data_IF_198248198006
#
_entry.id   IF_198248198006
#
_cell.length_a   1.000
_cell.length_b   1.000
_cell.length_c   1.000
_cell.angle_alpha   90.00
_cell.angle_beta   90.00
_cell.angle_gamma   90.00
#
_symmetry.space_group_name_H-M   'P 1'
#
loop_
_entity.id
_entity.type
_entity.pdbx_description
1 polymer ?
#
# COMPACT_ATOMS: atom_id res chain seq x y z
N UNK A 1 -22.68 -3.54 18.38
CA UNK A 1 -21.26 -4.37 18.05
C UNK A 1 -21.48 -5.44 17.21
N UNK A 2 -20.86 -4.85 15.90
CA UNK A 2 -20.83 -6.01 14.58
C UNK A 2 -19.57 -6.05 14.13
N UNK A 3 -18.97 -6.87 14.43
CA UNK A 3 -17.24 -6.90 14.42
C UNK A 3 -16.87 -8.18 13.60
N UNK A 4 -17.50 -9.16 14.28
CA UNK A 4 -17.33 -10.65 14.03
C UNK A 4 -17.99 -11.10 13.38
N UNK A 5 -19.01 -10.74 12.67
CA UNK A 5 -19.84 -11.66 11.75
C UNK A 5 -19.50 -12.16 10.03
N UNK A 6 -18.19 -11.39 9.99
CA UNK A 6 -17.62 -12.75 8.67
C UNK A 6 -17.09 -13.62 8.86
N UNK A 7 -16.31 -13.76 10.09
CA UNK A 7 -15.62 -14.97 10.30
C UNK A 7 -16.39 -16.06 10.65
N UNK A 8 -17.36 -15.49 11.47
CA UNK A 8 -18.82 -16.55 12.00
C UNK A 8 -19.48 -17.02 10.96
N UNK A 9 -19.51 -16.21 9.72
CA UNK A 9 -19.74 -16.50 8.60
C UNK A 9 -19.58 -17.77 7.72
N UNK A 10 -18.28 -17.43 7.50
CA UNK A 10 -17.39 -18.50 6.72
C UNK A 10 -17.24 -19.49 7.34
N UNK A 11 -16.90 -19.10 8.38
CA UNK A 11 -16.78 -20.59 9.27
C UNK A 11 -18.09 -21.51 9.15
N UNK A 12 -19.27 -21.02 9.01
CA UNK A 12 -20.58 -21.45 9.29
C UNK A 12 -20.24 -22.53 7.99
N UNK A 13 -20.16 -21.45 6.80
CA UNK A 13 -20.30 -21.85 5.39
C UNK A 13 -19.82 -23.19 5.14
N UNK A 14 -18.14 -22.82 5.82
CA UNK A 14 -17.64 -24.03 5.24
C UNK A 14 -17.96 -25.28 6.12
N UNK A 15 -18.02 -25.33 7.05
CA UNK A 15 -18.78 -26.16 8.20
C UNK A 15 -19.84 -26.89 7.32
N UNK A 16 -20.54 -26.37 6.32
CA UNK A 16 -21.35 -26.38 5.85
C UNK A 16 -21.24 -26.98 4.52
N UNK A 17 -20.14 -27.24 3.86
CA UNK A 17 -19.51 -27.02 2.88
C UNK A 17 -20.45 -26.27 1.98
N UNK A 18 -21.12 -25.48 2.11
CA UNK A 18 -22.17 -24.11 1.26
C UNK A 18 -20.69 -22.97 0.65
N UNK A 19 -19.93 -23.30 -0.21
CA UNK A 19 -19.19 -22.31 -1.44
C UNK A 19 -19.78 -22.87 -2.47
N UNK A 20 -19.88 -21.73 -3.21
CA UNK A 20 -20.85 -21.54 -4.51
C UNK A 20 -19.06 -22.23 -5.69
N UNK A 21 -19.44 -22.92 -6.42
CA UNK A 21 -18.20 -23.09 -7.20
C UNK A 21 -17.42 -22.07 -7.65
N UNK A 22 -17.83 -20.95 -7.76
CA UNK A 22 -17.36 -19.85 -8.18
C UNK A 22 -17.04 -19.10 -7.11
N UNK A 23 -16.80 -19.44 -5.67
CA UNK A 23 -16.26 -18.27 -5.25
C UNK A 23 -14.65 -19.14 -4.56
N UNK A 24 -13.88 -17.55 -5.31
CA UNK A 24 -12.64 -17.35 -4.84
C UNK A 24 -11.86 -18.05 -3.56
N UNK A 25 -12.55 -18.59 -2.89
CA UNK A 25 -12.25 -19.39 -1.45
C UNK A 25 -11.77 -20.56 -1.98
N UNK A 26 -12.46 -21.53 -2.87
CA UNK A 26 -12.55 -22.81 -3.16
C UNK A 26 -10.90 -23.22 -3.60
N UNK A 27 -10.45 -21.92 -4.76
CA UNK A 27 -9.17 -22.17 -4.92
C UNK A 27 -8.08 -22.45 -3.91
N UNK A 28 -8.21 -21.76 -2.64
CA UNK A 28 -7.28 -21.89 -1.64
C UNK A 28 -6.99 -22.72 -0.75
N UNK A 29 -7.74 -23.73 -0.89
CA UNK A 29 -8.33 -24.96 -0.28
C UNK A 29 -7.93 -24.79 1.08
N UNK A 30 -9.39 -24.49 1.48
CA UNK A 30 -9.56 -23.38 3.25
C UNK A 30 -9.56 -24.21 4.43
N UNK A 31 -8.39 -24.65 5.51
CA UNK A 31 -8.92 -25.46 6.38
C UNK A 31 -9.26 -24.45 7.76
N UNK A 32 -9.78 -25.18 8.83
CA UNK A 32 -9.76 -24.55 10.31
C UNK A 32 -8.57 -24.96 10.46
N UNK A 33 -8.06 -23.99 11.74
CA UNK A 33 -7.28 -23.96 12.89
C UNK A 33 -8.08 -24.45 14.42
N UNK A 34 -7.06 -24.98 14.95
CA UNK A 34 -7.70 -25.31 16.39
C UNK A 34 -8.03 -23.92 17.15
N UNK A 35 -7.66 -22.90 16.61
CA UNK A 35 -8.27 -21.24 17.52
C UNK A 35 -9.44 -20.91 16.01
N UNK A 36 -10.55 -22.10 15.38
CA UNK A 36 -10.82 -21.72 14.36
C UNK A 36 -10.98 -21.20 13.33
N UNK A 37 -9.66 -20.19 13.02
CA UNK A 37 -9.39 -19.66 12.05
C UNK A 37 -9.03 -20.26 10.63
N UNK A 38 -9.79 -19.57 9.43
CA UNK A 38 -9.80 -20.30 8.38
C UNK A 38 -8.25 -19.85 7.84
N UNK A 39 -7.71 -20.82 7.22
CA UNK A 39 -5.79 -20.59 6.81
C UNK A 39 -6.12 -21.11 5.39
N UNK A 40 -5.14 -20.86 4.76
CA UNK A 40 -5.21 -21.18 3.41
C UNK A 40 -4.34 -22.80 3.76
N UNK A 41 -4.40 -23.96 2.81
CA UNK A 41 -3.93 -24.80 2.92
C UNK A 41 -3.41 -25.44 1.65
N UNK A 42 -1.66 -25.77 1.55
CA UNK A 42 -1.17 -26.15 0.29
C UNK A 42 -0.05 -26.47 -0.11
N UNK A 43 1.02 -25.60 -0.66
CA UNK A 43 2.10 -25.75 -1.56
C UNK A 43 3.38 -25.76 -0.19
N UNK A 44 3.32 -25.22 0.61
CA UNK A 44 4.27 -25.04 1.80
C UNK A 44 3.95 -26.23 3.08
N UNK A 45 3.13 -27.12 2.81
CA UNK A 45 3.48 -27.97 3.95
C UNK A 45 4.27 -28.52 4.35
N UNK A 46 4.99 -29.14 3.93
CA UNK A 46 6.45 -30.09 3.90
C UNK A 46 7.82 -29.02 4.11
N UNK A 47 7.19 -27.46 4.02
CA UNK A 47 8.34 -26.62 4.72
C UNK A 47 8.87 -26.25 5.88
N UNK A 48 9.13 -27.11 6.37
CA UNK A 48 9.31 -27.03 8.11
C UNK A 48 10.60 -25.89 8.79
N UNK A 49 11.13 -25.26 7.78
CA UNK A 49 11.56 -24.23 8.47
C UNK A 49 11.01 -22.65 7.95
N UNK A 50 9.92 -22.81 7.61
CA UNK A 50 9.18 -21.47 7.60
C UNK A 50 8.11 -21.48 9.36
N UNK A 51 7.68 -20.64 9.56
CA UNK A 51 6.91 -20.60 10.69
C UNK A 51 5.18 -21.29 10.26
N UNK A 52 4.47 -21.59 11.09
CA UNK A 52 3.45 -21.94 11.31
C UNK A 52 2.41 -20.78 10.37
N UNK A 53 2.26 -20.03 10.45
CA UNK A 53 1.75 -18.56 9.23
C UNK A 53 2.01 -18.30 8.43
N UNK A 54 3.66 -18.91 8.03
CA UNK A 54 4.20 -18.47 6.38
C UNK A 54 3.63 -19.80 5.99
N UNK A 55 3.62 -20.97 6.57
CA UNK A 55 3.22 -22.29 5.71
C UNK A 55 1.49 -22.27 5.32
N UNK A 56 0.94 -21.57 6.59
CA UNK A 56 -0.63 -21.91 6.58
C UNK A 56 -1.26 -20.47 7.03
N UNK A 57 -0.94 -19.36 5.87
CA UNK A 57 -1.27 -17.92 6.11
C UNK A 57 -3.09 -18.19 6.42
N UNK A 58 -3.15 -17.27 7.05
CA UNK A 58 -4.67 -16.67 7.55
C UNK A 58 -5.50 -15.88 6.73
N UNK A 59 -6.75 -16.57 5.98
CA UNK A 59 -7.94 -16.27 4.86
C UNK A 59 -8.42 -15.14 5.49
N UNK A 60 -8.07 -13.23 4.85
CA UNK A 60 -8.95 -12.48 5.31
C UNK A 60 -10.12 -11.95 3.75
N UNK A 61 -10.57 -11.81 4.02
CA UNK A 61 -11.77 -10.89 2.89
C UNK A 61 -11.42 -9.39 2.69
N UNK A 62 -11.43 -9.16 1.48
CA UNK A 62 -11.28 -8.28 0.96
C UNK A 62 -12.66 -6.95 1.39
N UNK A 63 -12.41 -5.74 1.80
CA UNK A 63 -13.08 -4.77 1.54
C UNK A 63 -14.00 -4.60 3.35
N UNK A 64 -13.47 -5.50 4.11
CA UNK A 64 -13.57 -5.85 5.75
C UNK A 64 -12.44 -4.91 6.49
N UNK A 65 -13.11 -4.46 7.44
CA UNK A 65 -12.83 -3.30 8.70
C UNK A 65 -11.15 -4.14 9.00
N UNK A 66 -11.10 -5.33 9.58
CA UNK A 66 -9.63 -5.86 9.62
C UNK A 66 -8.84 -6.28 9.02
N UNK A 67 -8.79 -6.09 7.94
CA UNK A 67 -8.20 -6.25 7.19
C UNK A 67 -7.83 -5.23 6.59
N UNK A 68 -9.02 -3.92 6.28
CA UNK A 68 -7.81 -3.01 6.34
C UNK A 68 -6.82 -2.03 7.22
N UNK A 69 -7.40 -2.65 8.74
CA UNK A 69 -6.59 -2.62 9.60
C UNK A 69 -5.41 -2.53 9.82
N UNK A 70 -5.24 -4.25 9.03
CA UNK A 70 -3.48 -5.16 8.81
C UNK A 70 -2.98 -4.32 7.98
N UNK A 71 -3.54 -4.12 6.84
CA UNK A 71 -3.22 -3.57 5.13
C UNK A 71 -2.51 -2.31 6.06
N UNK A 72 -3.08 -1.29 6.70
CA UNK A 72 -2.60 0.00 7.16
C UNK A 72 -1.50 -0.27 8.12
N UNK A 73 -1.28 -1.25 9.22
CA UNK A 73 -0.19 -1.64 10.10
C UNK A 73 0.88 -1.79 8.98
N UNK A 74 1.18 -2.88 8.25
CA UNK A 74 2.25 -3.06 7.20
C UNK A 74 2.55 -2.31 6.71
N UNK A 75 1.75 -1.58 5.73
CA UNK A 75 1.48 -0.26 5.06
C UNK A 75 2.51 0.49 5.88
N UNK A 76 2.12 1.19 7.08
CA UNK A 76 2.56 2.24 7.72
C UNK A 76 4.19 1.90 8.28
N UNK A 77 4.27 0.46 8.83
CA UNK A 77 5.98 -0.55 9.21
C UNK A 77 6.68 -0.34 7.67
N UNK A 78 6.07 -0.31 6.47
CA UNK A 78 6.82 0.33 5.25
C UNK A 78 7.33 1.67 4.77
N UNK A 79 6.80 2.63 5.57
CA UNK A 79 7.33 3.65 6.13
C UNK A 79 6.40 4.57 4.88
N UNK A 80 5.75 4.17 4.80
CA UNK A 80 4.70 4.71 3.12
C UNK A 80 5.93 4.86 1.56
N UNK A 81 6.82 3.88 1.62
CA UNK A 81 8.17 4.01 0.75
C UNK A 81 7.41 2.43 -0.05
N UNK A 82 7.41 1.20 1.15
CA UNK A 82 7.05 0.15 0.63
C UNK A 82 5.66 0.21 -0.61
N UNK A 83 6.20 0.12 -1.57
CA UNK A 83 5.10 -0.11 -2.72
C UNK A 83 3.93 -1.54 -2.69
N UNK A 84 2.82 -1.90 -3.56
CA UNK A 84 1.94 -2.85 -3.55
C UNK A 84 2.35 -4.13 -3.12
N UNK A 85 3.45 -4.45 -3.91
CA UNK A 85 4.38 -5.71 -4.17
C UNK A 85 5.08 -5.93 -2.48
N UNK A 86 6.11 -5.27 -2.43
CA UNK A 86 6.50 -5.17 -1.00
C UNK A 86 5.38 -5.88 0.32
N UNK A 87 4.73 -4.84 0.43
CA UNK A 87 3.45 -4.71 1.68
C UNK A 87 3.23 -5.86 1.44
N UNK A 88 2.45 -6.44 -0.05
CA UNK A 88 1.50 -7.62 -0.39
C UNK A 88 2.79 -9.14 0.21
N UNK A 89 4.24 -9.22 -0.03
CA UNK A 89 5.30 -9.78 0.05
C UNK A 89 4.83 -10.22 2.12
N UNK A 90 5.63 -9.22 2.38
CA UNK A 90 5.04 -8.90 4.50
C UNK A 90 3.91 -9.25 4.67
N UNK A 91 2.45 -9.27 4.11
CA UNK A 91 1.76 -9.83 4.62
C UNK A 91 1.16 -11.11 4.35
N UNK A 92 2.17 -11.90 3.43
CA UNK A 92 2.04 -12.96 2.60
C UNK A 92 2.72 -13.65 3.55
N UNK A 93 3.47 -13.41 4.42
CA UNK A 93 4.41 -14.15 5.72
C UNK A 93 2.84 -14.66 6.78
N UNK A 94 1.94 -14.23 7.02
CA UNK A 94 1.12 -14.64 7.75
C UNK A 94 -0.64 -14.49 7.03
N UNK A 95 -1.11 -13.67 6.48
CA UNK A 95 -1.86 -13.39 5.76
C UNK A 95 -2.08 -13.52 4.43
N UNK A 96 -3.65 -14.36 4.26
CA UNK A 96 -3.50 -14.60 3.09
C UNK A 96 -5.15 -13.61 2.36
N UNK A 97 -5.00 -12.07 2.02
CA UNK A 97 -6.17 -11.50 1.41
C UNK A 97 -6.88 -12.05 0.59
N UNK A 98 -7.85 -11.58 0.26
CA UNK A 98 -8.51 -12.43 -1.27
C UNK A 98 -8.52 -11.38 -2.13
N UNK A 99 -7.95 -11.47 -2.93
CA UNK A 99 -7.56 -9.89 -4.39
C UNK A 99 -7.11 -9.04 -3.19
N UNK A 100 -5.58 -9.48 -3.06
CA UNK A 100 -5.09 -8.55 -1.69
C UNK A 100 -4.34 -7.53 -2.35
N UNK A 101 -3.74 -7.55 -3.55
CA UNK A 101 -3.35 -6.54 -4.28
C UNK A 101 -4.12 -5.23 -4.39
N UNK A 102 -5.23 -5.53 -4.89
CA UNK A 102 -6.59 -4.68 -4.65
C UNK A 102 -6.70 -3.56 -3.39
N UNK A 103 -6.69 -4.35 -2.16
CA UNK A 103 -7.28 -3.83 -1.15
C UNK A 103 -5.82 -3.02 -0.91
N UNK A 104 -4.53 -3.51 -0.85
CA UNK A 104 -3.39 -3.14 -0.76
C UNK A 104 -3.75 -1.48 -2.35
N UNK A 105 -3.40 -1.38 -3.01
CA UNK A 105 -3.80 0.13 -3.64
C UNK A 105 -5.24 0.53 -3.13
N UNK A 106 -5.96 0.36 -2.82
CA UNK A 106 -7.03 1.29 -2.42
C UNK A 106 -6.83 1.59 -1.12
N UNK A 107 -6.16 0.79 -0.22
CA UNK A 107 -6.01 1.90 0.90
C UNK A 107 -4.22 2.86 0.56
N UNK A 108 -3.68 2.52 -0.57
CA UNK A 108 -2.17 3.58 -0.99
C UNK A 108 -3.09 4.74 -1.42
N UNK A 109 -4.16 4.72 -1.70
CA UNK A 109 -4.90 5.56 -2.61
C UNK A 109 -5.46 6.63 -1.60
N UNK A 110 -6.22 5.68 -0.47
CA UNK A 110 -6.44 6.44 0.69
C UNK A 110 -5.49 7.29 1.90
N UNK A 111 -4.54 6.32 2.07
CA UNK A 111 -3.43 7.00 2.85
C UNK A 111 -3.03 8.40 2.17
N UNK A 112 -3.23 9.56 3.57
CA UNK A 112 -2.60 10.56 3.34
C UNK A 112 -1.67 10.96 2.92
N UNK A 113 -0.53 10.23 3.81
CA UNK A 113 1.22 10.31 3.23
C UNK A 113 1.55 10.23 1.91
N UNK A 114 0.56 8.96 1.43
CA UNK A 114 1.28 8.53 0.22
C UNK A 114 0.38 9.25 -1.12
N UNK A 115 -0.58 9.80 -0.64
CA UNK A 115 -1.27 11.16 -1.70
C UNK A 115 -0.65 12.55 -1.63
N UNK A 116 -0.10 12.72 -0.50
CA UNK A 116 0.94 13.85 -0.91
C UNK A 116 1.82 13.70 -0.88
N UNK A 117 2.61 12.69 -0.66
CA UNK A 117 3.72 11.80 -1.75
C UNK A 117 3.91 12.26 -3.48
N UNK A 118 2.63 11.59 -3.79
CA UNK A 118 2.66 11.50 -5.04
C UNK A 118 1.48 12.59 -5.62
N UNK A 119 1.55 13.68 -4.92
CA UNK A 119 0.92 15.44 -5.46
C UNK A 119 1.74 15.68 -6.66
N UNK A 120 1.46 16.26 -7.67
CA UNK A 120 1.91 16.94 -8.42
C UNK A 120 2.67 18.24 -7.90
N UNK A 121 3.95 18.51 -8.35
CA UNK A 121 4.12 19.84 -7.70
C UNK A 121 3.72 20.78 -8.95
N UNK A 122 3.45 21.81 -8.05
CA UNK A 122 2.65 23.27 -8.45
C UNK A 122 2.77 23.85 -9.48
N UNK A 123 2.59 24.03 -11.06
CA UNK A 123 2.97 24.60 -11.41
C UNK A 123 3.28 26.28 -11.42
N UNK A 124 4.49 27.12 -11.25
CA UNK A 124 4.64 28.58 -11.14
C UNK A 124 4.00 29.07 -12.98
N UNK A 125 3.15 29.97 -12.69
CA UNK A 125 2.46 30.40 -13.44
C UNK A 125 3.36 32.09 -13.30
N UNK A 126 4.10 32.26 -14.73
CA UNK A 126 4.76 33.61 -14.43
C UNK A 126 3.80 34.64 -14.89
N UNK A 127 3.46 35.28 -14.05
CA UNK A 127 2.79 36.86 -14.59
C UNK A 127 3.23 37.17 -15.86
N UNK A 128 2.96 38.12 -16.89
CA UNK A 128 3.38 38.68 -18.06
C UNK A 128 4.28 39.81 -17.19
N UNK A 129 5.63 39.85 -17.89
CA UNK A 129 6.46 41.04 -17.97
C UNK A 129 5.89 42.43 -18.08
N UNK A 130 5.86 43.07 -17.16
CA UNK A 130 5.24 45.02 -17.76
C UNK A 130 5.67 44.91 -19.07
N UNK A 131 5.44 45.78 -19.49
CA UNK A 131 5.80 46.93 -21.11
C UNK A 131 6.98 47.57 -20.65
N UNK A 132 6.82 48.03 -19.60
CA UNK A 132 8.51 48.68 -19.59
C UNK A 132 9.67 47.59 -19.85
N UNK A 133 9.54 46.70 -19.80
CA UNK A 133 10.70 45.76 -19.65
C UNK A 133 10.70 44.82 -20.78
N UNK A 134 9.84 45.20 -22.01
CA UNK A 134 9.90 44.66 -23.25
C UNK A 134 10.46 44.66 -23.97
N UNK A 135 10.83 46.86 -23.89
CA UNK A 135 11.47 47.68 -24.62
C UNK A 135 12.97 47.10 -24.81
N UNK A 136 13.22 47.12 -25.75
CA UNK A 136 14.78 46.81 -25.94
C UNK A 136 15.02 48.02 -26.28
N UNK A 137 15.48 48.87 -25.38
CA UNK A 137 15.43 50.37 -25.50
C UNK A 137 16.80 50.42 -24.37
N UNK A 138 18.07 49.73 -24.44
CA UNK A 138 19.68 50.25 -23.83
C UNK A 138 19.63 48.99 -22.81
N UNK A 139 20.57 47.87 -23.09
CA UNK A 139 20.93 47.07 -22.22
C UNK A 139 21.70 47.87 -21.16
N UNK A 140 21.10 48.41 -20.30
CA UNK A 140 22.24 49.45 -19.02
C UNK A 140 23.19 48.42 -18.50
N UNK A 141 24.43 48.31 -18.72
CA UNK A 141 25.43 47.32 -18.32
C UNK A 141 25.76 47.42 -16.86
N UNK A 142 24.87 47.29 -16.00
CA UNK A 142 24.98 47.86 -14.56
C UNK A 142 23.90 46.93 -13.74
N UNK A 143 22.91 46.60 -14.46
CA UNK A 143 22.49 45.15 -13.78
C UNK A 143 23.39 43.96 -14.42
N UNK A 144 24.25 43.50 -15.15
CA UNK A 144 24.90 41.99 -14.80
C UNK A 144 24.81 41.81 -13.03
N UNK A 145 23.52 40.33 -12.87
CA UNK A 145 23.72 39.54 -11.82
C UNK A 145 25.07 39.10 -11.56
N UNK A 146 25.70 39.90 -10.19
CA UNK A 146 27.84 39.46 -10.29
C UNK A 146 27.31 38.51 -8.93
N UNK A 147 27.27 37.18 -9.40
CA UNK A 147 27.68 36.03 -8.13
C UNK A 147 28.84 36.49 -7.81
N UNK A 148 28.47 37.22 -6.47
CA UNK A 148 29.96 37.05 -5.51
C UNK A 148 29.41 35.75 -4.77
N UNK A 149 29.46 34.59 -4.71
CA UNK A 149 29.95 33.66 -3.65
C UNK A 149 30.99 33.44 -3.84
N UNK A 150 31.61 34.16 -2.91
CA UNK A 150 32.98 33.69 -2.17
C UNK A 150 33.16 32.76 -2.06
N UNK A 151 33.38 31.80 -3.13
CA UNK A 151 34.14 30.02 -2.69
C UNK A 151 35.75 30.57 -2.62
N UNK A 152 35.53 31.39 -0.98
CA UNK A 152 37.14 30.25 -0.40
C UNK A 152 36.68 29.04 -0.18
N UNK A 153 37.69 28.38 -1.32
CA UNK A 153 38.15 27.13 -1.73
C UNK A 153 39.45 26.70 -0.34
N UNK A 154 39.15 25.88 0.24
CA UNK A 154 40.05 24.85 0.63
C UNK A 154 41.60 25.42 1.15
N UNK A 155 41.74 25.51 2.62
CA UNK A 155 42.84 24.85 3.22
C UNK A 155 42.43 24.38 4.85
#
# INVERSE_FOLDING_TARGET
MRKWRYFRRVQRNYNQKRFTETSKLLGLQPRIDENGLIRCDGRLEYAEFLSFDARYPIILPRKNWVTKLIVKRYHELGKHVSGTNQTFSALSSRFWIISGREEIREYEHECYTCRKKKAKVAEQVMAPLPESDVTNTNVNPLYSFRPTIDVEYIA
#
